data_IF_283490686688
#
_entry.id   IF_283490686688
#
_cell.length_a   1.000
_cell.length_b   1.000
_cell.length_c   1.000
_cell.angle_alpha   90.00
_cell.angle_beta   90.00
_cell.angle_gamma   90.00
#
_symmetry.space_group_name_H-M   'P 1'
#
loop_
_entity.id
_entity.type
_entity.pdbx_description
1 polymer ?
#
# COMPACT_ATOMS: atom_id res chain seq x y z
N UNK A 1 1.38 -12.18 3.30
CA UNK A 1 1.25 -13.63 3.78
C UNK A 1 0.58 -13.57 5.51
N UNK A 2 0.16 -14.65 6.39
CA UNK A 2 -0.10 -14.77 7.32
C UNK A 2 0.39 -13.59 8.71
N UNK A 3 1.72 -13.44 8.04
CA UNK A 3 2.85 -13.18 9.31
C UNK A 3 3.22 -11.62 8.97
N UNK A 4 2.40 -11.00 7.44
CA UNK A 4 2.70 -9.88 7.40
C UNK A 4 2.02 -8.64 8.57
N UNK A 5 2.93 -7.81 9.04
CA UNK A 5 2.93 -7.06 10.30
C UNK A 5 2.39 -5.52 9.69
N UNK A 6 1.71 -4.85 10.24
CA UNK A 6 1.53 -3.28 9.82
C UNK A 6 1.78 -2.37 11.06
N UNK A 7 2.64 -1.42 10.47
CA UNK A 7 2.75 -0.28 11.57
C UNK A 7 2.26 0.90 10.92
N UNK A 8 1.76 2.27 11.74
CA UNK A 8 0.85 3.23 11.68
C UNK A 8 2.38 4.16 12.09
N UNK A 9 2.93 5.57 10.95
CA UNK A 9 3.99 5.93 11.32
C UNK A 9 2.75 7.53 11.92
N UNK A 10 3.07 8.35 12.32
CA UNK A 10 2.72 9.68 11.78
C UNK A 10 3.77 10.58 11.42
N UNK A 11 3.12 10.83 10.62
CA UNK A 11 3.35 12.04 9.54
C UNK A 11 2.58 13.54 8.89
N UNK A 12 3.22 14.40 8.55
CA UNK A 12 2.22 15.42 8.06
C UNK A 12 1.69 15.50 6.44
N UNK A 13 0.63 15.97 6.31
CA UNK A 13 0.05 15.83 4.96
C UNK A 13 -0.75 17.49 5.21
N UNK A 14 -1.04 18.44 4.19
CA UNK A 14 -0.87 19.50 4.60
C UNK A 14 -2.52 19.62 4.20
N UNK A 15 -3.35 18.37 4.00
CA UNK A 15 -4.47 18.22 3.18
C UNK A 15 -5.51 17.40 4.44
N UNK A 16 -4.68 16.65 4.99
CA UNK A 16 -5.41 15.50 6.59
C UNK A 16 -4.30 15.51 7.82
N UNK A 17 -5.40 16.05 8.73
CA UNK A 17 -5.09 15.86 10.54
C UNK A 17 -5.90 15.07 11.21
N UNK A 18 -5.64 14.07 11.77
CA UNK A 18 -3.81 13.19 11.54
C UNK A 18 -3.71 12.52 10.56
N UNK A 19 -2.76 12.78 10.44
CA UNK A 19 -1.92 12.02 8.97
C UNK A 19 -0.86 10.90 9.23
N UNK A 20 -0.84 10.09 8.70
CA UNK A 20 -0.19 8.59 8.77
C UNK A 20 0.52 8.01 7.74
N UNK A 21 1.76 7.53 7.82
CA UNK A 21 2.08 6.58 6.52
C UNK A 21 1.96 5.02 7.34
N UNK A 22 1.57 3.85 6.57
CA UNK A 22 1.49 2.79 6.26
C UNK A 22 2.75 1.99 6.19
N UNK A 23 3.42 1.12 7.32
CA UNK A 23 4.08 0.85 6.88
C UNK A 23 4.17 -0.89 7.01
N UNK A 24 4.55 -1.53 5.92
CA UNK A 24 4.60 -3.07 6.46
C UNK A 24 5.54 -3.54 6.73
N UNK A 25 6.05 -5.30 6.75
CA UNK A 25 6.91 -5.54 6.90
C UNK A 25 7.15 -6.04 5.50
N UNK A 26 8.69 -5.68 5.43
CA UNK A 26 9.28 -5.67 4.28
C UNK A 26 9.37 -7.50 4.07
N UNK A 27 8.79 -7.72 2.58
CA UNK A 27 8.26 -9.32 2.19
C UNK A 27 9.76 -10.12 2.07
N UNK A 28 11.13 -9.43 2.03
CA UNK A 28 11.95 -9.73 1.05
C UNK A 28 12.95 -10.63 2.18
N UNK A 29 12.83 -9.48 4.05
CA UNK A 29 13.86 -9.94 4.88
C UNK A 29 12.54 -10.33 5.85
N UNK A 30 11.13 -10.62 5.45
CA UNK A 30 10.73 -10.81 7.20
C UNK A 30 10.69 -9.82 7.92
N UNK A 31 10.91 -8.76 8.27
CA UNK A 31 11.35 -7.63 8.78
C UNK A 31 12.98 -7.56 9.67
N UNK A 32 13.70 -8.10 9.06
CA UNK A 32 15.30 -8.64 9.67
C UNK A 32 15.96 -7.08 9.38
N UNK A 33 16.06 -6.88 8.06
CA UNK A 33 16.49 -5.70 7.56
C UNK A 33 17.08 -5.88 6.37
N UNK A 34 17.31 -5.23 4.92
CA UNK A 34 17.86 -5.67 4.22
C UNK A 34 17.94 -4.63 3.17
N UNK A 35 18.71 -4.30 2.00
CA UNK A 35 19.06 -3.40 0.94
C UNK A 35 17.39 -2.49 0.47
N UNK A 36 16.96 -3.44 -0.28
CA UNK A 36 15.17 -3.15 -0.27
C UNK A 36 14.86 -1.97 0.52
N UNK A 37 14.30 -2.71 2.10
CA UNK A 37 14.00 -1.63 3.07
C UNK A 37 15.06 -0.78 3.84
N UNK A 38 16.10 -0.62 3.46
CA UNK A 38 17.01 0.33 3.99
C UNK A 38 17.78 -0.03 5.53
N UNK A 39 17.71 -1.14 5.17
CA UNK A 39 17.87 -1.69 7.03
C UNK A 39 17.08 -1.50 7.67
N UNK A 40 15.85 -1.37 7.81
CA UNK A 40 14.56 -1.20 8.49
C UNK A 40 13.93 -1.67 8.71
N UNK A 41 13.51 -3.02 7.96
CA UNK A 41 12.54 -4.08 8.32
C UNK A 41 11.12 -3.66 7.87
N UNK A 42 11.02 -2.42 7.69
CA UNK A 42 9.72 -2.17 6.92
C UNK A 42 9.18 -1.53 5.62
N UNK A 43 8.42 -1.16 4.58
CA UNK A 43 8.48 -1.06 3.70
C UNK A 43 7.36 0.26 3.91
N UNK A 44 6.99 1.07 3.41
CA UNK A 44 5.86 2.06 3.48
C UNK A 44 5.19 1.49 2.12
N UNK A 45 3.65 1.50 2.43
CA UNK A 45 2.92 1.59 1.07
C UNK A 45 2.32 3.10 0.81
N UNK A 46 1.40 3.10 1.80
CA UNK A 46 0.36 4.18 1.48
C UNK A 46 0.19 5.43 2.36
N UNK A 47 0.17 6.95 2.03
CA UNK A 47 -0.03 8.00 3.13
C UNK A 47 -1.65 7.73 3.67
N UNK A 48 -2.30 7.80 4.58
CA UNK A 48 -3.41 7.99 4.96
C UNK A 48 -3.67 9.29 5.82
N UNK A 49 -4.71 9.70 6.49
CA UNK A 49 -5.42 10.59 6.94
C UNK A 49 -6.63 11.02 7.20
N UNK A 50 -6.95 11.67 8.37
CA UNK A 50 -8.75 12.70 8.37
C UNK A 50 -8.48 13.72 7.33
N UNK A 51 -9.33 14.40 6.60
CA UNK A 51 -9.35 15.26 5.68
C UNK A 51 -9.42 16.13 6.74
N UNK A 52 -8.54 17.52 6.30
CA UNK A 52 -8.79 18.82 7.09
C UNK A 52 -9.67 19.72 7.21
N UNK A 53 -10.45 19.95 8.33
CA UNK A 53 -11.76 20.90 8.21
C UNK A 53 -11.32 21.97 7.28
N UNK A 54 -10.21 22.70 7.08
CA UNK A 54 -10.13 23.86 5.97
C UNK A 54 -10.71 22.74 3.97
N UNK A 55 -10.35 21.75 4.35
CA UNK A 55 -10.44 20.94 3.03
C UNK A 55 -11.78 20.52 2.38
N UNK A 56 -12.65 20.50 3.63
CA UNK A 56 -14.20 20.54 3.75
C UNK A 56 -14.79 21.65 3.27
N UNK A 57 -14.14 22.92 4.26
CA UNK A 57 -15.12 24.24 4.19
C UNK A 57 -14.77 24.80 2.74
N UNK A 58 -13.63 24.89 2.22
CA UNK A 58 -13.16 25.09 0.60
C UNK A 58 -14.00 24.07 -0.30
N UNK A 59 -14.71 22.93 -0.07
CA UNK A 59 -14.88 22.01 -1.16
C UNK A 59 -16.64 22.20 -0.85
N UNK A 60 -17.12 23.32 0.07
CA UNK A 60 -18.76 23.18 0.73
C UNK A 60 -19.14 22.31 1.43
N UNK A 61 -17.97 21.66 2.40
CA UNK A 61 -19.27 21.19 2.83
C UNK A 61 -18.86 21.46 4.65
N UNK A 62 -19.90 21.00 5.32
CA UNK A 62 -20.18 21.48 6.94
C UNK A 62 -19.19 20.27 7.75
N UNK A 63 -17.44 20.86 8.38
CA UNK A 63 -16.76 20.20 9.29
C UNK A 63 -17.26 19.55 10.17
N UNK A 64 -18.31 20.19 10.89
CA UNK A 64 -19.18 19.78 11.80
C UNK A 64 -20.36 18.94 11.56
N UNK A 65 -20.97 18.75 9.97
CA UNK A 65 -21.89 17.51 9.99
C UNK A 65 -21.11 16.73 9.19
N UNK A 66 -19.62 16.91 8.45
CA UNK A 66 -19.42 15.55 7.35
C UNK A 66 -17.84 15.63 8.13
N UNK A 67 -17.40 14.38 7.95
CA UNK A 67 -16.13 13.69 7.79
C UNK A 67 -15.63 13.41 6.82
N UNK A 68 -14.34 13.43 6.55
CA UNK A 68 -13.75 12.38 5.56
C UNK A 68 -12.27 11.31 5.84
N UNK A 69 -11.89 10.92 5.05
CA UNK A 69 -10.87 10.73 5.23
C UNK A 69 -10.17 10.10 3.61
N UNK A 70 -8.67 10.62 3.75
CA UNK A 70 -7.96 10.13 2.38
C UNK A 70 -7.12 9.25 2.64
N UNK A 71 -6.44 8.24 1.95
CA UNK A 71 -5.30 7.45 1.51
C UNK A 71 -4.84 7.19 -0.27
N UNK A 72 -3.57 7.36 0.03
CA UNK A 72 -2.90 7.93 -1.41
C UNK A 72 -1.89 6.45 -1.23
N UNK A 73 -2.22 5.18 -2.41
CA UNK A 73 -0.91 4.05 -2.56
C UNK A 73 -0.12 4.71 -4.11
N UNK A 74 0.82 4.02 -4.05
CA UNK A 74 1.51 4.19 -5.18
C UNK A 74 1.16 2.12 -5.58
N UNK A 75 0.82 2.77 -7.03
CA UNK A 75 0.57 1.31 -7.48
C UNK A 75 1.95 0.49 -8.05
N UNK A 76 3.14 1.10 -8.43
CA UNK A 76 4.37 0.75 -8.28
C UNK A 76 4.62 -0.36 -7.02
N UNK A 77 4.32 0.51 -5.71
CA UNK A 77 4.89 -0.52 -4.62
C UNK A 77 4.07 -1.87 -4.28
N UNK A 78 2.61 -1.35 -4.89
CA UNK A 78 2.05 -2.84 -4.86
C UNK A 78 2.00 -3.90 -5.51
N UNK A 79 2.75 -3.12 -6.90
CA UNK A 79 3.21 -4.14 -7.79
C UNK A 79 4.01 -5.05 -7.58
N UNK A 80 5.24 -4.11 -6.60
CA UNK A 80 6.50 -5.18 -6.66
C UNK A 80 5.98 -5.75 -5.09
N UNK A 81 5.05 -5.51 -4.09
CA UNK A 81 4.94 -6.73 -3.52
C UNK A 81 4.27 -8.19 -3.93
N UNK A 82 2.94 -7.48 -4.57
CA UNK A 82 2.86 -8.57 -5.32
C UNK A 82 3.39 -9.61 -6.00
N UNK A 83 4.45 -8.96 -7.11
CA UNK A 83 5.24 -9.87 -7.74
C UNK A 83 6.43 -10.30 -7.57
N UNK A 84 6.87 -10.11 -6.09
CA UNK A 84 7.92 -9.66 -5.31
C UNK A 84 9.41 -9.08 -6.16
N UNK A 85 8.88 -7.87 -6.93
CA UNK A 85 10.20 -7.23 -7.66
C UNK A 85 11.20 -6.40 -6.50
N UNK A 86 11.81 -6.76 -6.68
CA UNK A 86 13.03 -6.28 -5.35
C UNK A 86 13.48 -4.78 -6.04
N UNK A 87 13.80 -4.54 -7.29
CA UNK A 87 13.58 -3.23 -7.63
C UNK A 87 12.91 -2.23 -8.61
N UNK A 88 12.05 -1.13 -8.27
CA UNK A 88 10.95 -0.51 -8.94
C UNK A 88 11.49 -0.31 -10.26
N UNK A 89 12.58 0.20 -10.19
CA UNK A 89 13.25 0.78 -12.11
C UNK A 89 13.09 -0.62 -12.87
N UNK A 90 12.87 -1.99 -12.82
CA UNK A 90 12.54 -2.98 -13.72
C UNK A 90 10.99 -2.56 -13.91
N UNK A 91 10.19 -1.67 -13.67
CA UNK A 91 8.70 -1.55 -14.03
C UNK A 91 8.95 -0.27 -14.67
N UNK A 92 9.71 0.20 -15.50
CA UNK A 92 10.11 1.12 -16.31
C UNK A 92 11.04 1.21 -16.99
N UNK A 93 11.89 0.47 -17.31
CA UNK A 93 13.38 -0.23 -18.37
C UNK A 93 12.43 -0.62 -19.01
N UNK A 94 11.41 -0.97 -19.56
CA UNK A 94 10.34 -1.67 -20.39
C UNK A 94 11.16 -2.84 -21.42
N UNK A 95 12.13 -3.36 -20.64
CA UNK A 95 12.59 -4.60 -20.64
C UNK A 95 11.92 -6.30 -21.17
N UNK A 96 11.50 -6.52 -22.21
CA UNK A 96 10.27 -7.37 -22.70
C UNK A 96 11.00 -8.46 -21.52
N UNK A 97 12.15 -9.29 -21.51
CA UNK A 97 12.82 -10.69 -20.60
C UNK A 97 11.59 -9.96 -19.31
N UNK A 98 12.24 -9.10 -18.95
CA UNK A 98 11.58 -8.37 -17.43
C UNK A 98 10.00 -9.16 -17.46
N UNK A 99 9.12 -8.42 -18.69
CA UNK A 99 8.06 -8.20 -18.36
C UNK A 99 7.15 -9.57 -18.92
N UNK A 100 7.23 -10.54 -19.14
CA UNK A 100 7.21 -11.51 -19.91
C UNK A 100 7.03 -12.77 -18.89
N UNK A 101 7.96 -12.49 -17.82
CA UNK A 101 7.86 -13.16 -16.36
C UNK A 101 6.15 -13.29 -15.84
N UNK A 102 5.81 -11.93 -16.10
CA UNK A 102 4.13 -11.69 -15.45
C UNK A 102 3.23 -12.36 -16.30
N UNK A 103 3.18 -12.70 -17.39
CA UNK A 103 2.45 -13.16 -18.51
C UNK A 103 1.42 -14.30 -17.75
N UNK A 104 0.69 -14.34 -17.16
CA UNK A 104 0.05 -15.83 -16.33
C UNK A 104 -1.60 -14.70 -16.85
N UNK A 105 -1.97 -16.01 -17.08
CA UNK A 105 -3.57 -16.23 -17.30
C UNK A 105 -4.41 -15.33 -15.97
N UNK A 106 -5.12 -14.34 -15.84
CA UNK A 106 -5.65 -14.23 -14.52
C UNK A 106 -6.19 -15.54 -13.99
N UNK A 107 -6.93 -16.24 -14.60
CA UNK A 107 -7.69 -17.86 -14.20
C UNK A 107 -6.59 -18.54 -13.55
N UNK A 108 -5.34 -18.60 -13.01
CA UNK A 108 -4.36 -18.79 -12.17
C UNK A 108 -4.65 -18.66 -10.68
N UNK A 109 -4.83 -17.42 -10.89
CA UNK A 109 -5.10 -16.54 -8.92
C UNK A 109 -5.74 -16.96 -8.48
N UNK A 110 -7.47 -17.71 -9.06
CA UNK A 110 -8.04 -17.82 -7.84
C UNK A 110 -7.85 -19.93 -7.60
N UNK A 111 -6.88 -20.21 -7.28
CA UNK A 111 -6.29 -21.26 -6.90
C UNK A 111 -6.16 -21.15 -6.11
N UNK A 112 -5.43 -20.49 -5.10
CA UNK A 112 -5.19 -20.70 -3.60
C UNK A 112 -3.73 -20.61 -3.27
N UNK A 113 -2.78 -20.30 -4.32
CA UNK A 113 -1.40 -20.47 -4.18
C UNK A 113 -0.51 -19.51 -4.50
N UNK A 114 -1.40 -18.35 -4.75
CA UNK A 114 -0.67 -16.80 -4.76
C UNK A 114 -0.72 -16.17 -3.28
N UNK A 115 -0.35 -15.12 -2.98
CA UNK A 115 0.20 -14.28 -1.41
C UNK A 115 -1.27 -13.80 -1.49
N UNK A 116 -2.27 -13.89 -0.77
CA UNK A 116 -3.95 -13.19 -0.81
C UNK A 116 -3.92 -11.85 -0.10
N UNK A 117 -3.92 -11.38 -1.25
CA UNK A 117 -4.29 -9.86 -1.41
C UNK A 117 -5.45 -9.51 -1.26
N UNK A 118 -6.26 -10.53 -1.52
CA UNK A 118 -8.04 -10.70 -1.45
C UNK A 118 -8.55 -10.83 0.01
N UNK A 119 -8.05 -11.10 0.91
CA UNK A 119 -8.01 -11.51 2.10
C UNK A 119 -8.20 -10.05 2.97
N UNK A 120 -8.00 -8.85 2.13
CA UNK A 120 -8.54 -7.74 2.18
C UNK A 120 -9.89 -7.12 1.66
N UNK A 121 -10.09 -7.69 1.12
CA UNK A 121 -11.71 -6.92 0.12
C UNK A 121 -12.54 -7.97 1.58
N UNK A 122 -12.16 -8.92 1.95
CA UNK A 122 -13.35 -9.59 3.27
C UNK A 122 -13.32 -9.24 4.54
N UNK A 123 -12.19 -8.60 4.78
CA UNK A 123 -12.29 -7.85 5.79
C UNK A 123 -12.36 -6.53 6.25
N UNK A 124 -12.40 -5.39 4.73
CA UNK A 124 -13.52 -4.47 4.68
C UNK A 124 -14.79 -4.70 4.47
N UNK A 125 -15.15 -5.27 4.25
CA UNK A 125 -16.55 -5.71 3.89
C UNK A 125 -17.20 -5.75 5.68
N UNK A 126 -16.48 -5.94 6.45
CA UNK A 126 -16.68 -5.94 7.95
C UNK A 126 -17.07 -4.71 8.82
N UNK A 127 -16.35 -3.37 7.72
CA UNK A 127 -16.43 -2.24 8.70
C UNK A 127 -16.95 -0.93 7.66
N UNK A 128 -17.74 -1.46 6.96
CA UNK A 128 -18.61 -0.91 6.45
C UNK A 128 -20.59 -1.48 6.32
#
# INVERSE_FOLDING_TARGET
GTDTKIRLRPSYFPFTEPSYEVDVTCFKCGGKGCNLCKQTGWIEVLGAGIVHPNVLKMNGYDPEKFGGFAFGTGIDRLAMFRYGITDMRYLYTNDVRFLSQFDRKDEEWDNGDGPNLFHFRKEIRKWI
#
